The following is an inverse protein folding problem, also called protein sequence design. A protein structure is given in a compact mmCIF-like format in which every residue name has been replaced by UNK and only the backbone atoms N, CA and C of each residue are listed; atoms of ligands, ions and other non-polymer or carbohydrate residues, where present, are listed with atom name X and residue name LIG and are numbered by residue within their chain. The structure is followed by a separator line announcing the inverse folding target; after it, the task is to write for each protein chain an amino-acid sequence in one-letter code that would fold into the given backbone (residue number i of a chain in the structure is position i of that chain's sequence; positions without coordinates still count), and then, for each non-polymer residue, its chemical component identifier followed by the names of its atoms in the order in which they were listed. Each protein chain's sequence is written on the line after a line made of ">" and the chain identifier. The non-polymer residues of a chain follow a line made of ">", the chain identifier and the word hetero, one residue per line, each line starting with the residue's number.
data_IF_987018263480
#
_entry.id   IF_987018263480
#
_cell.length_a   1.000
_cell.length_b   1.000
_cell.length_c   1.000
_cell.angle_alpha   90.00
_cell.angle_beta   90.00
_cell.angle_gamma   90.00
#
_symmetry.space_group_name_H-M   'P 1'
#
loop_
_entity.id
_entity.type
_entity.pdbx_description
1 polymer ?
#
# COMPACT_ATOMS: atom_id res chain seq x y z
N UNK A 1 -35.87 15.99 -7.53
CA UNK A 1 -34.72 15.81 -7.41
C UNK A 1 -34.29 15.11 -5.80
N UNK A 2 -33.78 13.93 -5.52
CA UNK A 2 -33.51 13.92 -4.51
C UNK A 2 -32.33 14.44 -3.57
N UNK A 3 -32.56 15.13 -2.58
CA UNK A 3 -31.61 15.99 -1.39
C UNK A 3 -30.68 15.05 -1.50
N UNK A 4 -29.51 15.44 -2.06
CA UNK A 4 -28.17 15.09 -1.99
C UNK A 4 -27.62 15.62 -0.72
N UNK A 5 -27.42 15.04 0.61
CA UNK A 5 -26.33 15.03 1.24
C UNK A 5 -25.60 15.89 0.88
N UNK A 6 -24.94 17.02 1.73
CA UNK A 6 -23.81 17.71 1.50
C UNK A 6 -22.72 17.18 1.68
N UNK A 7 -21.43 16.71 0.78
CA UNK A 7 -19.98 16.35 1.23
C UNK A 7 -19.68 16.58 2.37
N UNK A 8 -19.23 16.09 3.26
CA UNK A 8 -18.88 16.07 4.67
C UNK A 8 -17.15 15.72 4.94
N UNK A 9 -16.92 16.44 5.21
CA UNK A 9 -15.03 16.25 5.43
C UNK A 9 -14.79 15.00 6.99
N UNK A 10 -13.68 14.60 6.42
CA UNK A 10 -13.96 13.54 7.49
C UNK A 10 -12.19 13.23 7.08
N UNK A 11 -11.74 12.45 8.68
CA UNK A 11 -9.78 12.36 8.70
C UNK A 11 -10.31 10.90 8.03
N UNK A 12 -9.36 10.08 7.24
CA UNK A 12 -9.39 8.82 6.94
C UNK A 12 -9.21 7.83 7.71
N UNK A 13 -8.74 8.02 9.29
CA UNK A 13 -8.85 7.09 10.28
C UNK A 13 -10.34 6.87 10.65
N UNK A 14 -11.12 8.46 10.40
CA UNK A 14 -12.27 8.49 11.37
C UNK A 14 -13.42 7.83 9.89
N UNK A 15 -12.73 7.79 8.75
CA UNK A 15 -13.75 7.04 7.47
C UNK A 15 -13.75 6.03 7.40
N UNK A 16 -13.16 4.71 8.26
CA UNK A 16 -12.88 3.22 8.51
C UNK A 16 -11.81 2.73 7.73
N UNK A 17 -11.29 3.77 7.03
CA UNK A 17 -9.94 3.27 6.32
C UNK A 17 -8.48 3.23 7.27
N UNK A 18 -8.69 1.83 7.29
CA UNK A 18 -7.24 1.07 7.96
C UNK A 18 -5.71 1.32 7.93
N UNK A 19 -4.95 1.54 8.80
CA UNK A 19 -3.57 1.44 7.92
C UNK A 19 -2.63 -0.03 8.65
N UNK A 20 -1.90 -0.11 7.49
CA UNK A 20 -0.82 -1.66 7.86
C UNK A 20 0.10 -1.36 7.47
N UNK A 21 0.89 -1.37 8.28
CA UNK A 21 2.36 -1.22 8.39
C UNK A 21 2.53 -2.74 8.15
N UNK A 22 4.33 -2.76 7.21
CA UNK A 22 5.04 -3.49 6.79
C UNK A 22 5.82 -4.24 8.07
N UNK A 23 5.63 -5.47 7.80
CA UNK A 23 6.88 -5.61 9.42
C UNK A 23 8.49 -4.70 9.36
N UNK A 24 8.87 -4.90 10.48
CA UNK A 24 10.03 -4.00 10.60
C UNK A 24 10.94 -4.97 11.49
N UNK A 25 10.48 -6.29 12.19
CA UNK A 25 11.34 -7.36 12.93
C UNK A 25 13.00 -7.73 11.96
N UNK A 26 13.36 -7.25 12.52
CA UNK A 26 14.96 -7.80 12.13
C UNK A 26 15.00 -9.28 12.36
N UNK A 27 14.11 -10.10 13.07
CA UNK A 27 14.28 -11.67 13.09
C UNK A 27 13.43 -12.16 12.02
N UNK A 28 12.23 -11.76 11.56
CA UNK A 28 11.10 -11.69 10.21
C UNK A 28 11.49 -11.53 9.64
N UNK A 29 12.35 -10.36 9.23
CA UNK A 29 12.48 -9.80 7.77
C UNK A 29 13.57 -10.38 6.96
N UNK A 30 12.69 -10.45 5.39
CA UNK A 30 13.95 -11.25 4.37
C UNK A 30 14.94 -10.66 4.51
N UNK A 31 15.59 -11.49 4.92
CA UNK A 31 17.23 -11.02 4.52
C UNK A 31 17.65 -11.44 3.26
N UNK A 32 18.90 -11.11 1.95
CA UNK A 32 18.91 -11.36 0.84
C UNK A 32 19.19 -12.70 0.00
N UNK A 33 19.45 -13.23 1.20
CA UNK A 33 19.40 -14.80 0.70
C UNK A 33 18.39 -15.51 1.24
N UNK A 34 17.54 -15.05 1.56
CA UNK A 34 16.06 -15.49 1.76
C UNK A 34 15.04 -15.39 0.74
N UNK A 35 15.69 -14.60 -0.39
CA UNK A 35 14.73 -14.42 -1.72
C UNK A 35 15.22 -15.34 -2.67
N UNK A 36 13.73 -16.25 -2.84
CA UNK A 36 14.11 -17.07 -4.35
C UNK A 36 13.17 -16.66 -5.75
N UNK A 37 13.11 -17.36 -6.27
CA UNK A 37 12.85 -17.07 -7.79
C UNK A 37 11.53 -17.28 -7.92
N UNK A 38 11.14 -18.11 -7.11
CA UNK A 38 8.93 -18.13 -7.34
C UNK A 38 8.77 -18.23 -6.07
N UNK A 39 7.66 -17.67 -5.26
CA UNK A 39 6.60 -17.76 -3.86
C UNK A 39 5.74 -16.60 -3.57
N UNK A 40 5.33 -16.45 -3.08
CA UNK A 40 4.70 -15.43 -2.35
C UNK A 40 5.41 -14.17 -2.59
N UNK A 41 5.18 -13.24 -2.87
CA UNK A 41 5.51 -11.87 -3.33
C UNK A 41 5.57 -11.15 -2.51
N UNK A 42 6.89 -10.35 -2.39
CA UNK A 42 7.32 -9.47 -1.16
C UNK A 42 7.73 -8.48 -2.06
N UNK A 43 6.91 -6.90 -1.68
CA UNK A 43 6.68 -5.91 -2.59
C UNK A 43 7.67 -4.96 -1.82
N UNK A 44 8.34 -4.40 -2.87
CA UNK A 44 8.66 -2.94 -2.86
C UNK A 44 8.44 -1.34 -3.66
N UNK A 45 9.29 -0.68 -3.23
CA UNK A 45 9.01 0.34 -3.79
C UNK A 45 8.98 0.22 -5.38
N UNK A 46 10.09 -0.72 -6.20
CA UNK A 46 10.01 -0.82 -7.61
C UNK A 46 8.61 -1.57 -7.66
N UNK A 47 8.46 -2.42 -7.35
CA UNK A 47 7.01 -3.37 -7.73
C UNK A 47 6.22 -2.09 -7.86
N UNK A 48 5.46 -0.88 -7.39
CA UNK A 48 5.00 -0.15 -8.22
C UNK A 48 4.85 0.74 -9.15
N UNK A 49 4.22 0.69 -10.34
CA UNK A 49 4.17 1.21 -11.71
C UNK A 49 2.66 1.44 -12.37
N UNK A 50 2.94 3.12 -12.37
CA UNK A 50 1.68 3.49 -13.43
C UNK A 50 -0.22 3.21 -12.38
N UNK A 51 0.46 3.21 -11.33
CA UNK A 51 -0.80 2.83 -10.38
C UNK A 51 -1.04 1.40 -10.00
N UNK A 52 -0.32 0.43 -10.58
CA UNK A 52 -0.57 -1.07 -10.47
C UNK A 52 0.44 -1.57 -9.57
N UNK A 53 0.60 -3.26 -9.30
CA UNK A 53 1.69 -3.92 -9.36
C UNK A 53 2.43 -4.24 -10.23
N UNK A 54 3.46 -4.06 -10.79
CA UNK A 54 4.65 -4.13 -11.25
C UNK A 54 5.24 -5.29 -11.03
N UNK A 55 4.17 -6.54 -11.72
CA UNK A 55 4.79 -8.41 -11.48
C UNK A 55 5.97 -8.60 -11.72
N UNK A 56 7.11 -7.47 -12.81
CA UNK A 56 7.94 -7.71 -13.33
C UNK A 56 8.97 -7.29 -12.18
N UNK A 57 8.62 -6.74 -11.79
CA UNK A 57 9.49 -6.27 -10.46
C UNK A 57 9.33 -6.40 -9.35
N UNK A 58 9.02 -7.69 -8.82
CA UNK A 58 8.50 -7.94 -7.44
C UNK A 58 9.96 -9.31 -7.06
N UNK A 59 9.67 -8.92 -5.57
CA UNK A 59 11.05 -10.29 -5.34
C UNK A 59 9.89 -11.23 -4.49
N UNK A 60 10.88 -12.39 -4.36
CA UNK A 60 9.58 -13.35 -4.19
C UNK A 60 10.04 -13.90 -2.63
N UNK A 61 9.58 -14.55 -1.68
CA UNK A 61 9.88 -15.34 -0.52
C UNK A 61 9.10 -17.07 -0.54
N UNK A 62 9.57 -17.61 -0.15
CA UNK A 62 9.41 -18.81 0.61
C UNK A 62 8.09 -18.70 1.51
N UNK A 63 7.26 -19.98 1.06
CA UNK A 63 5.64 -19.87 2.23
C UNK A 63 6.31 -19.94 3.57
N UNK A 64 7.04 -20.92 3.85
CA UNK A 64 8.12 -20.57 5.52
C UNK A 64 8.11 -19.37 6.00
N UNK A 65 8.69 -18.26 4.96
CA UNK A 65 9.12 -16.97 5.75
C UNK A 65 7.81 -16.38 5.63
N UNK A 66 6.99 -16.29 4.54
CA UNK A 66 6.00 -15.44 4.56
C UNK A 66 5.33 -15.87 6.17
N UNK A 67 5.19 -17.10 6.39
CA UNK A 67 4.37 -17.59 7.99
C UNK A 67 4.64 -17.01 9.03
N UNK A 68 6.09 -16.72 8.92
CA UNK A 68 6.76 -15.93 9.93
C UNK A 68 6.16 -14.74 9.82
N UNK A 69 6.38 -14.13 8.75
CA UNK A 69 5.98 -12.41 8.72
C UNK A 69 4.40 -12.14 9.09
N UNK A 70 4.50 -11.35 10.42
CA UNK A 70 2.74 -10.98 10.59
C UNK A 70 2.46 -9.91 10.38
N UNK A 71 3.02 -8.80 9.69
CA UNK A 71 2.50 -7.75 9.16
C UNK A 71 2.24 -7.85 7.74
N UNK A 72 1.88 -6.63 7.36
CA UNK A 72 1.98 -6.05 5.62
C UNK A 72 1.13 -7.20 4.90
N UNK A 73 0.41 -7.71 5.08
CA UNK A 73 -0.35 -8.85 3.96
C UNK A 73 -1.54 -8.28 3.01
N UNK A 74 -0.75 -7.96 1.85
CA UNK A 74 -2.34 -7.34 1.14
C UNK A 74 -3.31 -8.13 0.87
N UNK A 75 -4.39 -7.47 0.52
CA UNK A 75 -5.49 -8.21 0.21
C UNK A 75 -5.98 -7.45 -1.41
N UNK A 76 -6.96 -7.77 -1.55
CA UNK A 76 -7.70 -7.29 -2.88
C UNK A 76 -8.07 -6.10 -2.47
N UNK A 77 -8.26 -5.00 -3.35
CA UNK A 77 -9.11 -3.79 -3.14
C UNK A 77 -8.22 -2.38 -1.73
N UNK A 78 -6.85 -3.10 -1.51
CA UNK A 78 -5.74 -2.00 -0.81
C UNK A 78 -5.52 -1.11 -1.74
N UNK A 79 -4.85 -0.29 -0.95
CA UNK A 79 -3.94 0.95 -1.44
C UNK A 79 -2.68 0.95 -1.09
N UNK A 80 -1.60 -0.06 -1.77
CA UNK A 80 -0.43 0.65 -1.27
C UNK A 80 0.21 1.55 -1.81
N UNK A 81 1.03 2.63 -0.53
CA UNK A 81 1.65 3.49 -0.60
C UNK A 81 3.11 3.39 0.23
N UNK A 82 3.75 3.78 -1.20
CA UNK A 82 5.29 4.17 -0.57
C UNK A 82 5.61 5.39 0.13
N UNK A 83 6.06 5.26 1.53
CA UNK A 83 6.09 6.27 2.56
C UNK A 83 7.37 6.82 2.97
N UNK A 84 8.53 5.94 2.06
CA UNK A 84 9.82 6.44 2.21
C UNK A 84 10.32 5.64 0.70
N UNK A 85 12.00 6.54 0.64
CA UNK A 85 13.10 5.72 -0.66
C UNK A 85 12.39 6.82 -1.77
N UNK A 86 13.24 6.03 -2.60
CA UNK A 86 12.68 6.44 -4.10
C UNK A 86 10.75 5.91 -4.47
N UNK A 87 10.60 6.74 -4.75
CA UNK A 87 9.03 6.97 -5.65
C UNK A 87 8.00 7.16 -4.51
N UNK A 88 8.29 8.08 -3.36
CA UNK A 88 7.62 8.10 -1.92
C UNK A 88 6.27 8.85 -2.98
N UNK A 89 4.98 8.57 -2.31
CA UNK A 89 3.75 8.87 -2.65
C UNK A 89 3.38 7.97 -3.95
N UNK A 90 4.19 7.09 -4.62
CA UNK A 90 3.55 6.39 -5.46
C UNK A 90 2.41 5.23 -4.78
N UNK A 91 1.25 4.93 -5.97
CA UNK A 91 0.19 4.07 -4.90
C UNK A 91 0.51 2.90 -6.03
N UNK A 92 -0.23 2.20 -5.52
CA UNK A 92 -0.89 0.76 -6.55
C UNK A 92 -2.31 0.44 -5.70
N UNK A 93 -3.24 0.19 -6.94
CA UNK A 93 -4.77 -0.74 -6.66
C UNK A 93 -4.07 -2.04 -6.37
N UNK A 94 -4.63 -2.84 -5.14
CA UNK A 94 -4.51 -4.25 -5.91
C UNK A 94 -5.54 -4.48 -6.55
N UNK A 95 -5.29 -5.47 -7.59
CA UNK A 95 -6.64 -5.82 -8.47
C UNK A 95 -6.00 -7.23 -8.53
N UNK A 96 -5.36 -7.68 -7.88
CA UNK A 96 -4.67 -9.32 -8.23
C UNK A 96 -5.40 -10.17 -6.70
N UNK A 97 -4.83 -11.18 -6.95
CA UNK A 97 -5.79 -12.62 -5.86
C UNK A 97 -4.60 -13.22 -5.03
N UNK A 98 -3.64 -12.98 -5.56
CA UNK A 98 -1.96 -13.37 -5.20
C UNK A 98 -1.65 -13.06 -3.99
N UNK A 99 -1.07 -13.68 -3.15
CA UNK A 99 -0.66 -13.53 -1.86
C UNK A 99 0.95 -12.58 -2.09
N UNK A 100 0.59 -11.41 -1.27
CA UNK A 100 1.73 -10.91 -1.08
C UNK A 100 1.94 -9.68 0.14
N UNK A 101 3.25 -9.64 0.46
CA UNK A 101 3.52 -8.31 1.54
C UNK A 101 4.33 -7.38 1.02
N UNK A 102 3.93 -6.49 1.71
CA UNK A 102 4.74 -4.93 1.76
C UNK A 102 6.35 -5.21 2.44
N UNK A 103 6.83 -4.21 1.76
CA UNK A 103 8.04 -4.00 2.41
C UNK A 103 8.05 -2.88 3.91
N UNK A 104 9.29 -2.63 4.95
CA UNK A 104 8.97 -1.81 5.93
C UNK A 104 9.07 -0.39 5.65
N UNK A 105 8.44 0.23 4.00
CA UNK A 105 9.30 1.28 3.91
C UNK A 105 7.38 1.58 2.93
N UNK A 106 6.64 1.15 2.99
CA UNK A 106 5.38 0.47 2.18
C UNK A 106 4.10 0.95 3.82
N UNK A 107 3.24 1.14 3.04
CA UNK A 107 1.86 1.47 4.26
C UNK A 107 0.45 0.60 3.33
N UNK A 108 -0.49 -0.20 3.45
CA UNK A 108 -1.43 -0.41 3.35
C UNK A 108 -2.35 0.54 3.82
N UNK A 109 -3.39 1.14 2.91
CA UNK A 109 -4.66 1.20 3.04
C UNK A 109 -5.96 0.69 2.74
N UNK A 110 -6.36 0.33 3.78
CA UNK A 110 -7.46 -0.60 3.48
C UNK A 110 -8.81 -0.46 4.36
N UNK A 111 -10.02 -0.33 3.36
CA UNK A 111 -11.23 -0.31 3.67
C UNK A 111 -12.29 -1.37 3.97
N UNK A 112 -12.29 -1.23 5.17
CA UNK A 112 -13.11 -2.37 6.02
C UNK A 112 -14.85 -2.45 5.96
N UNK A 113 -14.85 -1.30 6.05
CA UNK A 113 -16.37 -0.47 6.40
C UNK A 113 -17.89 -0.48 5.64
N UNK A 114 -17.24 -0.93 4.17
CA UNK A 114 -17.86 -0.90 3.11
C UNK A 114 -18.47 0.50 2.65
N UNK A 115 -18.47 1.64 3.48
CA UNK A 115 -18.40 2.79 2.88
C UNK A 115 -18.13 3.80 2.23
N UNK A 116 -17.13 3.55 2.17
CA UNK A 116 -16.23 4.26 0.67
C UNK A 116 -15.80 3.23 -0.06
N UNK A 117 -16.36 3.28 -1.53
CA UNK A 117 -15.77 3.00 -2.83
C UNK A 117 -14.36 2.86 -2.73
N UNK A 118 -13.75 1.75 -3.04
CA UNK A 118 -12.13 1.47 -2.90
C UNK A 118 -11.79 2.09 -4.16
N UNK A 119 -12.41 2.17 -5.23
CA UNK A 119 -11.47 2.74 -6.33
C UNK A 119 -11.97 4.59 -5.94
N UNK A 120 -12.77 4.57 -5.51
CA UNK A 120 -12.63 6.14 -5.02
C UNK A 120 -11.84 6.79 -3.96
N UNK A 121 -11.63 5.86 -3.31
CA UNK A 121 -10.19 5.75 -2.25
C UNK A 121 -8.96 5.76 -2.84
N UNK A 122 -8.95 5.30 -3.85
CA UNK A 122 -7.78 5.08 -4.69
C UNK A 122 -7.40 6.19 -5.82
N UNK A 123 -8.47 6.81 -6.03
CA UNK A 123 -8.51 7.73 -6.96
C UNK A 123 -7.95 9.35 -6.23
N UNK A 124 -8.87 9.17 -5.19
CA UNK A 124 -8.79 10.71 -4.24
C UNK A 124 -7.05 10.05 -3.51
N UNK A 125 -6.88 9.75 -3.12
CA UNK A 125 -5.34 9.22 -2.75
C UNK A 125 -4.10 10.01 -3.93
N UNK A 126 -4.47 9.33 -5.35
CA UNK A 126 -4.11 9.83 -6.79
C UNK A 126 -3.71 11.28 -6.81
N UNK A 127 -4.70 12.36 -6.09
CA UNK A 127 -5.09 13.13 -6.79
C UNK A 127 -3.76 13.90 -6.75
N UNK A 128 -3.27 14.96 -7.42
CA UNK A 128 -2.05 16.03 -7.06
C UNK A 128 -1.89 16.78 -5.87
N UNK A 129 -3.25 16.91 -5.58
CA UNK A 129 -3.85 17.94 -4.07
C UNK A 129 -3.51 16.70 -2.85
N UNK A 130 -4.05 15.61 -2.91
CA UNK A 130 -3.43 14.87 -1.88
C UNK A 130 -2.30 14.34 -1.76
N UNK A 131 -1.65 13.86 -3.34
CA UNK A 131 -0.21 13.58 -3.44
C UNK A 131 0.57 14.85 -2.58
N UNK A 132 0.26 16.17 -3.09
CA UNK A 132 1.14 16.96 -2.25
C UNK A 132 1.42 17.22 -0.82
N UNK A 133 -0.05 17.25 -0.32
CA UNK A 133 0.11 16.96 1.41
C UNK A 133 0.68 15.69 1.78
N UNK A 134 0.58 14.47 1.56
CA UNK A 134 1.54 13.62 1.75
C UNK A 134 3.12 13.50 1.54
N UNK A 135 3.35 14.87 0.73
CA UNK A 135 4.72 14.60 0.43
C UNK A 135 5.25 15.67 1.14
N UNK A 136 4.41 16.92 1.63
CA UNK A 136 4.85 18.05 2.29
C UNK A 136 4.75 17.27 4.05
N UNK A 137 3.99 15.78 4.48
CA UNK A 137 4.19 15.92 5.81
C UNK A 137 5.26 14.71 5.45
N UNK A 138 5.98 14.13 4.54
CA UNK A 138 7.10 13.74 4.68
C UNK A 138 8.49 14.19 4.32
N UNK A 139 8.12 15.75 4.49
CA UNK A 139 9.77 16.05 4.97
C UNK A 139 10.22 16.05 3.53
N UNK A 140 9.43 15.98 2.34
CA UNK A 140 10.26 16.21 1.09
C UNK A 140 9.60 17.49 0.24
N UNK A 141 10.37 18.88 -0.32
CA UNK A 141 10.17 19.77 -0.78
C UNK A 141 9.95 18.83 -2.11
N UNK A 142 8.99 19.69 -2.82
CA UNK A 142 8.37 19.72 -4.35
C UNK A 142 9.58 20.43 -4.52
N UNK A 143 10.47 20.12 -5.48
CA UNK A 143 11.24 21.11 -6.59
C UNK A 143 10.01 21.70 -7.54
#
# INVERSE_FOLDING_TARGET
>A
MKDKQPWKEVGLIDSGIFFVDGDRSSLRYPSREEFVDSGVMFLNAESIKSGRINLKAVNHIANEKYDQIKKGRIQKEDILLTTRGNGIGDCAFVDIEEKGIINAQMLILRNKNNIICPQFLYYYITLDSTKNLINVSSGLKLN
#
